data_IF_318094409324
#
_entry.id   IF_318094409324
#
_cell.length_a   1.000
_cell.length_b   1.000
_cell.length_c   1.000
_cell.angle_alpha   90.00
_cell.angle_beta   90.00
_cell.angle_gamma   90.00
#
_symmetry.space_group_name_H-M   'P 1'
#
loop_
_entity.id
_entity.type
_entity.pdbx_description
1 polymer ?
#
# COMPACT_ATOMS: atom_id res chain seq x y z
N UNK A 1 12.57 -69.25 45.94
CA UNK A 1 12.66 -67.87 45.92
C UNK A 1 11.93 -66.75 44.46
N UNK A 2 10.59 -66.51 44.64
CA UNK A 2 10.10 -65.96 43.46
C UNK A 2 10.37 -64.60 42.96
N UNK A 3 10.84 -64.42 42.35
CA UNK A 3 11.46 -62.99 41.99
C UNK A 3 9.57 -62.06 41.14
N UNK A 4 9.13 -61.04 41.80
CA UNK A 4 8.15 -60.23 41.26
C UNK A 4 9.27 -58.76 40.80
N UNK A 5 8.91 -58.81 39.33
CA UNK A 5 9.31 -57.31 38.99
C UNK A 5 8.03 -56.69 38.28
N UNK A 6 8.33 -55.42 38.68
CA UNK A 6 6.88 -54.51 39.43
C UNK A 6 7.98 -53.54 37.81
N UNK A 7 6.81 -53.84 37.23
CA UNK A 7 6.72 -52.92 36.44
C UNK A 7 6.49 -51.27 36.39
N UNK A 8 7.40 -50.23 36.22
CA UNK A 8 7.08 -48.87 36.70
C UNK A 8 6.58 -48.64 35.74
N UNK A 9 5.09 -47.90 35.78
CA UNK A 9 4.82 -47.37 34.27
C UNK A 9 4.65 -45.59 34.44
N UNK A 10 5.71 -44.82 33.76
CA UNK A 10 6.43 -44.25 33.56
C UNK A 10 5.36 -43.24 33.20
N UNK A 11 4.32 -42.62 33.11
CA UNK A 11 3.44 -41.77 32.23
C UNK A 11 4.57 -40.33 31.62
N UNK A 12 4.52 -40.80 30.25
CA UNK A 12 4.91 -39.28 29.72
C UNK A 12 4.21 -38.49 29.49
N UNK A 13 4.07 -37.52 29.57
CA UNK A 13 3.40 -36.19 29.54
C UNK A 13 3.90 -35.62 28.39
N UNK A 14 3.36 -36.11 27.17
CA UNK A 14 3.20 -35.20 25.80
C UNK A 14 2.89 -33.96 25.91
N UNK A 15 3.79 -33.03 26.36
CA UNK A 15 3.38 -31.27 26.55
C UNK A 15 3.02 -31.30 24.86
N UNK A 16 1.38 -31.63 24.23
CA UNK A 16 1.10 -31.05 23.18
C UNK A 16 1.18 -29.64 23.52
N UNK A 17 2.28 -28.63 22.09
CA UNK A 17 2.36 -27.25 22.12
C UNK A 17 1.24 -26.93 21.65
N UNK A 18 0.43 -25.97 22.60
CA UNK A 18 -0.89 -25.07 22.63
C UNK A 18 -1.01 -24.29 21.08
N UNK A 19 -0.75 -24.76 19.77
CA UNK A 19 -1.04 -23.45 18.49
C UNK A 19 -2.01 -22.56 19.08
N UNK A 20 -1.64 -21.53 19.35
CA UNK A 20 -2.70 -20.47 19.78
C UNK A 20 -3.01 -20.11 18.17
N UNK A 21 -4.64 -20.64 18.23
CA UNK A 21 -5.30 -20.15 17.47
C UNK A 21 -5.29 -18.43 17.36
N UNK A 22 -4.74 -17.95 16.18
CA UNK A 22 -5.51 -16.65 16.45
C UNK A 22 -6.78 -16.60 16.23
N UNK A 23 -7.83 -15.75 17.18
CA UNK A 23 -8.93 -15.39 17.06
C UNK A 23 -9.23 -15.02 15.28
N UNK A 24 -10.10 -15.04 15.16
CA UNK A 24 -10.79 -15.25 13.58
C UNK A 24 -11.02 -14.01 13.34
N UNK A 25 -11.01 -12.93 12.46
CA UNK A 25 -12.01 -11.40 12.42
C UNK A 25 -12.65 -11.49 10.99
N UNK A 26 -13.84 -11.87 10.63
CA UNK A 26 -14.62 -11.89 9.13
C UNK A 26 -15.18 -10.21 9.16
N UNK A 27 -15.05 -9.96 7.75
CA UNK A 27 -15.90 -8.74 7.04
C UNK A 27 -16.09 -9.16 5.84
N UNK A 28 -17.23 -8.37 5.42
CA UNK A 28 -17.61 -8.63 3.78
C UNK A 28 -17.84 -7.45 3.38
N UNK A 29 -17.25 -7.43 1.96
CA UNK A 29 -17.32 -6.03 1.35
C UNK A 29 -17.64 -6.27 -0.26
N UNK A 30 -18.02 -5.27 -0.85
CA UNK A 30 -18.90 -5.53 -2.27
C UNK A 30 -18.32 -6.85 -3.32
N UNK A 31 -16.43 -6.84 -2.90
CA UNK A 31 -15.99 -7.37 -3.89
C UNK A 31 -15.41 -9.06 -3.46
N UNK A 32 -15.94 -9.16 -1.69
CA UNK A 32 -15.91 -10.60 -1.32
C UNK A 32 -15.91 -10.46 -0.12
N UNK A 33 -15.48 -11.94 0.55
CA UNK A 33 -15.41 -12.16 1.93
C UNK A 33 -14.12 -11.90 2.48
N UNK A 34 -13.79 -11.32 3.21
CA UNK A 34 -12.33 -11.12 4.02
C UNK A 34 -12.01 -11.89 5.55
N UNK A 35 -11.06 -12.91 5.84
CA UNK A 35 -10.45 -13.11 7.11
C UNK A 35 -9.21 -12.79 7.12
N UNK A 36 -9.25 -12.02 8.72
CA UNK A 36 -8.69 -11.31 9.27
C UNK A 36 -8.24 -12.17 10.51
N UNK A 37 -7.87 -10.89 12.13
CA UNK A 37 -7.30 -12.07 12.94
C UNK A 37 -7.72 -10.89 14.20
N UNK A 38 -7.91 -11.40 15.42
CA UNK A 38 -8.25 -10.17 16.29
C UNK A 38 -7.03 -10.32 16.94
N UNK A 39 -6.54 -9.17 18.02
CA UNK A 39 -5.41 -9.08 19.01
C UNK A 39 -6.39 -8.28 20.31
N UNK A 40 -5.93 -9.48 21.10
CA UNK A 40 -6.74 -8.67 22.46
C UNK A 40 -5.44 -7.96 22.73
N UNK A 41 -5.59 -6.82 23.93
CA UNK A 41 -5.23 -5.45 24.05
C UNK A 41 -4.85 -5.75 25.45
N UNK A 42 -3.44 -6.10 26.05
CA UNK A 42 -2.77 -6.80 27.39
C UNK A 42 -3.05 -5.41 28.58
N UNK A 43 -3.80 -4.61 28.40
CA UNK A 43 -4.17 -3.76 29.46
C UNK A 43 -5.80 -3.06 29.59
N UNK A 44 -5.25 -3.08 30.99
CA UNK A 44 -6.82 -2.87 31.79
C UNK A 44 -8.60 -2.20 31.25
N UNK A 45 -8.20 -1.23 30.12
CA UNK A 45 -9.22 -1.03 29.23
C UNK A 45 -9.13 -0.76 27.96
N UNK A 46 -8.77 -1.71 27.26
CA UNK A 46 -9.00 -1.68 25.94
C UNK A 46 -9.28 -2.71 25.43
N UNK A 47 -10.46 -2.33 23.84
CA UNK A 47 -10.70 -3.63 23.82
C UNK A 47 -10.15 -4.34 22.47
N UNK A 48 -10.50 -5.26 22.27
CA UNK A 48 -9.82 -6.15 21.18
C UNK A 48 -10.37 -5.32 19.85
N UNK A 49 -9.04 -5.58 18.93
CA UNK A 49 -8.90 -4.91 17.89
C UNK A 49 -8.88 -5.91 16.55
N UNK A 50 -10.13 -6.01 15.47
CA UNK A 50 -9.65 -6.47 14.47
C UNK A 50 -8.65 -6.28 13.62
N UNK A 51 -7.80 -7.00 12.77
CA UNK A 51 -6.63 -6.52 11.71
C UNK A 51 -7.01 -7.31 10.58
N UNK A 52 -6.68 -6.60 9.41
CA UNK A 52 -6.74 -7.15 8.05
C UNK A 52 -5.85 -6.57 7.41
N UNK A 53 -4.78 -6.89 6.64
CA UNK A 53 -3.86 -6.47 6.06
C UNK A 53 -3.97 -7.17 4.81
N UNK A 54 -3.68 -6.68 3.87
CA UNK A 54 -3.74 -6.79 1.93
C UNK A 54 -4.92 -6.84 1.49
N UNK A 55 -5.85 -6.01 1.83
CA UNK A 55 -7.23 -5.63 1.23
C UNK A 55 -6.66 -5.28 -0.43
N UNK A 56 -6.91 -5.69 -1.08
CA UNK A 56 -7.15 -5.12 -2.27
C UNK A 56 -8.28 -4.18 -3.02
N UNK A 57 -7.58 -2.83 -3.01
CA UNK A 57 -8.55 -1.70 -3.77
C UNK A 57 -8.74 -1.70 -5.20
N UNK A 58 -7.74 -2.00 -5.76
CA UNK A 58 -7.21 -2.09 -7.27
C UNK A 58 -7.05 -3.25 -7.99
N UNK A 59 -7.24 -3.41 -9.46
CA UNK A 59 -6.84 -4.67 -9.95
C UNK A 59 -4.86 -4.65 -9.81
N UNK A 60 -4.50 -5.91 -10.00
CA UNK A 60 -2.82 -5.61 -9.70
C UNK A 60 -2.37 -4.33 -10.97
N UNK A 61 -1.44 -3.68 -10.60
CA UNK A 61 -1.38 -2.54 -11.74
C UNK A 61 0.25 -3.50 -12.80
N UNK A 62 -0.43 -4.55 -13.25
CA UNK A 62 0.66 -5.23 -14.01
C UNK A 62 0.84 -5.80 -15.38
N UNK A 63 1.85 -5.91 -16.18
CA UNK A 63 1.63 -6.46 -17.59
C UNK A 63 1.02 -4.90 -18.66
N UNK A 64 0.28 -4.96 -18.82
CA UNK A 64 -0.67 -3.99 -19.61
C UNK A 64 -1.55 -2.96 -18.80
N UNK A 65 -1.34 -2.80 -17.53
CA UNK A 65 -2.40 -2.08 -16.32
C UNK A 65 -0.81 -1.49 -15.80
N UNK A 66 0.60 -1.71 -16.38
CA UNK A 66 1.63 -0.98 -16.01
C UNK A 66 1.74 0.30 -16.45
N UNK A 67 1.76 1.16 -15.65
CA UNK A 67 1.49 3.03 -16.33
C UNK A 67 0.02 2.76 -17.10
N UNK A 68 -0.99 2.12 -16.27
CA UNK A 68 -2.36 2.83 -16.19
C UNK A 68 -2.97 2.96 -15.09
N UNK A 69 -4.07 4.25 -15.38
CA UNK A 69 -4.77 4.39 -13.93
C UNK A 69 -5.43 2.77 -13.32
N UNK A 70 -5.46 2.93 -11.79
CA UNK A 70 -5.99 2.32 -11.10
C UNK A 70 -7.39 1.80 -11.63
N UNK A 71 -7.89 0.20 -11.60
CA UNK A 71 -9.19 -0.46 -12.32
C UNK A 71 -9.14 -0.79 -10.53
N UNK A 72 -10.71 -0.92 -11.26
CA UNK A 72 -11.95 -1.55 -9.99
C UNK A 72 -11.57 -2.71 -9.86
N UNK A 73 -11.52 -3.22 -8.88
CA UNK A 73 -11.27 -4.88 -8.73
C UNK A 73 -12.03 -5.70 -8.65
N UNK A 74 -11.57 -6.58 -9.22
CA UNK A 74 -12.89 -7.96 -9.65
C UNK A 74 -13.24 -8.72 -8.24
N UNK A 75 -14.83 -9.21 -8.65
CA UNK A 75 -15.24 -10.11 -7.29
C UNK A 75 -14.47 -11.12 -7.37
N UNK A 76 -14.09 -11.38 -6.26
CA UNK A 76 -13.49 -12.89 -5.82
C UNK A 76 -14.43 -13.94 -5.30
N UNK A 77 -14.02 -14.86 -5.44
CA UNK A 77 -14.94 -16.49 -4.84
C UNK A 77 -13.99 -16.95 -3.64
N UNK A 78 -14.44 -17.42 -2.37
CA UNK A 78 -14.51 -17.78 -0.97
C UNK A 78 -13.88 -16.48 -0.41
N UNK A 79 -13.44 -17.10 0.76
CA UNK A 79 -12.70 -16.13 1.44
C UNK A 79 -11.27 -15.55 1.56
N UNK A 80 -10.78 -14.38 1.07
CA UNK A 80 -9.96 -13.93 0.88
C UNK A 80 -8.77 -13.45 2.25
N UNK A 81 -7.97 -14.18 2.40
CA UNK A 81 -6.76 -14.28 3.41
C UNK A 81 -6.43 -12.90 3.86
N UNK A 82 -7.04 -12.34 4.69
CA UNK A 82 -6.17 -10.93 4.97
C UNK A 82 -5.50 -10.79 6.43
N UNK A 83 -4.38 -11.70 7.22
CA UNK A 83 -3.92 -11.85 7.93
C UNK A 83 -2.33 -10.99 7.84
N UNK A 84 -2.09 -11.23 6.58
CA UNK A 84 -0.95 -10.89 6.22
C UNK A 84 -0.38 -9.65 5.79
N UNK A 85 0.45 -8.71 5.46
CA UNK A 85 1.01 -8.10 4.78
C UNK A 85 1.18 -8.31 3.18
N UNK A 86 0.70 -8.17 2.18
CA UNK A 86 0.61 -7.89 0.99
C UNK A 86 1.61 -6.85 0.48
N UNK A 87 3.04 -7.45 -0.51
CA UNK A 87 3.74 -6.47 -1.13
C UNK A 87 3.92 -5.50 -1.34
N UNK A 88 5.03 -4.38 -0.67
CA UNK A 88 4.95 -3.26 -0.94
C UNK A 88 5.63 -3.05 -2.11
N UNK A 89 4.67 -1.56 -2.55
CA UNK A 89 5.33 -1.61 -4.38
C UNK A 89 6.48 -1.03 -4.40
N UNK A 90 7.17 -1.30 -5.66
CA UNK A 90 8.64 -1.21 -6.15
C UNK A 90 9.23 -0.08 -5.83
N UNK A 91 10.58 0.19 -4.84
CA UNK A 91 10.91 1.44 -4.53
C UNK A 91 12.28 1.34 -4.49
N UNK A 92 12.93 2.60 -4.00
CA UNK A 92 14.27 2.82 -4.06
C UNK A 92 14.83 2.33 -2.82
N UNK A 93 15.20 0.86 -2.15
CA UNK A 93 15.44 0.61 -1.22
C UNK A 93 16.93 1.09 -0.43
N UNK A 94 17.56 1.30 -1.22
CA UNK A 94 19.04 2.21 -1.06
C UNK A 94 18.70 3.57 -0.41
N UNK A 95 17.75 4.42 -0.26
CA UNK A 95 17.09 5.45 0.84
C UNK A 95 16.50 5.17 1.90
N UNK A 96 16.56 4.09 2.26
CA UNK A 96 15.89 4.02 3.37
C UNK A 96 16.82 2.47 4.26
N UNK A 97 16.85 2.96 5.32
CA UNK A 97 17.30 1.88 6.86
C UNK A 97 16.84 0.84 6.49
N UNK A 98 15.42 0.75 6.37
CA UNK A 98 14.48 -0.61 6.63
C UNK A 98 14.23 -0.83 5.74
N UNK A 99 14.33 -1.52 4.71
CA UNK A 99 14.25 -1.97 3.27
C UNK A 99 12.72 -3.09 3.42
N UNK A 100 11.71 -2.85 2.78
CA UNK A 100 11.15 -3.41 2.68
C UNK A 100 11.26 -5.25 2.23
N UNK A 101 11.10 -6.04 3.13
CA UNK A 101 11.25 -7.52 3.11
C UNK A 101 10.84 -8.25 1.09
N UNK A 102 9.47 -7.56 0.93
CA UNK A 102 8.89 -7.88 0.13
C UNK A 102 8.31 -7.26 -1.13
N UNK A 103 9.02 -6.97 -2.22
CA UNK A 103 8.21 -5.92 -2.88
C UNK A 103 7.79 -6.70 -4.48
N UNK A 104 6.61 -5.90 -4.74
CA UNK A 104 6.16 -6.63 -6.32
C UNK A 104 5.55 -5.30 -6.80
N UNK A 105 5.02 -5.43 -8.12
CA UNK A 105 4.25 -4.50 -8.78
C UNK A 105 2.85 -4.77 -8.57
N UNK A 106 2.20 -6.35 -8.07
CA UNK A 106 1.11 -6.46 -6.83
C UNK A 106 0.99 -5.82 -5.77
N UNK A 107 0.50 -4.60 -5.72
CA UNK A 107 1.10 -3.90 -4.33
C UNK A 107 0.12 -3.06 -4.40
N UNK A 108 -0.80 -2.94 -5.10
CA UNK A 108 -2.11 -1.84 -4.56
C UNK A 108 -3.37 -2.33 -3.58
N UNK A 109 -2.70 -2.57 -2.46
CA UNK A 109 -3.08 -3.14 -1.30
C UNK A 109 -3.70 -1.71 0.12
N UNK A 110 -4.77 -2.08 0.55
CA UNK A 110 -4.94 -1.18 1.80
C UNK A 110 -5.46 -2.56 3.33
N UNK A 111 -4.68 -1.76 4.35
CA UNK A 111 -4.05 -2.37 5.84
C UNK A 111 -5.46 -1.34 7.10
N UNK A 112 -6.20 -2.52 7.38
CA UNK A 112 -7.48 -1.32 8.84
C UNK A 112 -7.33 -2.47 10.18
N UNK A 113 -7.32 -1.43 11.08
CA UNK A 113 -7.07 -1.80 12.53
C UNK A 113 -8.33 -1.51 12.63
N UNK A 114 -9.61 -2.41 13.68
CA UNK A 114 -10.55 -1.77 14.37
C UNK A 114 -11.30 -2.33 15.14
N UNK A 115 -11.04 -1.34 16.15
CA UNK A 115 -11.76 -1.64 17.79
C UNK A 115 -13.41 -2.50 16.92
N UNK A 116 -13.48 -4.09 17.87
CA UNK A 116 -14.11 -4.41 18.06
C UNK A 116 -15.94 -3.85 17.68
N UNK A 117 -16.14 -3.11 18.87
CA UNK A 117 -16.83 -1.97 19.15
C UNK A 117 -17.37 -0.82 18.17
N UNK A 118 -16.48 -0.43 17.19
CA UNK A 118 -16.94 0.19 16.00
C UNK A 118 -17.74 -0.26 15.14
N UNK A 119 -18.15 -1.68 15.21
CA UNK A 119 -19.72 -2.10 14.91
C UNK A 119 -21.10 -1.04 15.32
N UNK A 120 -20.94 -1.16 16.57
CA UNK A 120 -21.88 -0.34 16.59
C UNK A 120 -21.74 1.06 16.86
N UNK A 121 -20.85 1.59 17.34
CA UNK A 121 -20.33 2.70 17.24
C UNK A 121 -20.24 3.63 16.34
N UNK A 122 -20.03 3.03 14.82
CA UNK A 122 -19.69 4.14 13.26
C UNK A 122 -18.31 4.80 13.95
N UNK A 123 -17.27 4.22 14.25
CA UNK A 123 -16.25 4.91 14.54
C UNK A 123 -15.53 5.86 13.91
N UNK A 124 -14.69 6.94 14.08
CA UNK A 124 -14.24 7.72 12.99
C UNK A 124 -12.94 6.54 12.35
N UNK A 125 -12.38 7.47 10.94
CA UNK A 125 -11.07 6.80 10.83
C UNK A 125 -10.36 7.93 10.59
N UNK A 126 -8.96 6.82 11.10
CA UNK A 126 -7.59 7.60 10.88
C UNK A 126 -7.19 7.11 9.05
N UNK A 127 -7.03 7.95 8.39
CA UNK A 127 -6.88 7.15 6.47
C UNK A 127 -5.27 7.88 6.53
N UNK A 128 -4.45 7.21 6.63
CA UNK A 128 -2.63 7.62 6.57
C UNK A 128 -2.29 7.10 5.06
N UNK A 129 -1.58 8.35 4.46
CA UNK A 129 -0.75 8.46 3.04
C UNK A 129 0.66 8.71 3.64
N UNK A 130 1.55 7.17 3.76
CA UNK A 130 2.86 7.34 4.22
C UNK A 130 3.57 8.36 3.42
N UNK A 131 4.49 8.80 3.79
CA UNK A 131 5.94 9.53 2.66
C UNK A 131 6.60 8.81 2.57
N UNK A 132 8.06 8.81 2.05
CA UNK A 132 8.95 8.76 1.38
C UNK A 132 9.09 9.31 0.20
N UNK A 133 9.35 10.41 -0.32
CA UNK A 133 9.56 11.68 -1.42
C UNK A 133 8.81 10.73 -2.92
N UNK A 134 7.97 9.97 -2.39
CA UNK A 134 7.18 9.44 -3.96
C UNK A 134 7.80 8.30 -4.47
N UNK A 135 9.29 7.82 -4.05
CA UNK A 135 10.00 6.98 -4.88
C UNK A 135 10.42 5.45 -3.41
N UNK A 136 9.90 5.84 -2.46
CA UNK A 136 10.19 5.13 -1.54
C UNK A 136 9.07 5.01 0.38
N UNK A 137 9.73 4.02 1.10
CA UNK A 137 8.72 3.69 2.61
C UNK A 137 7.80 3.01 1.62
N UNK A 138 6.59 2.79 2.58
CA UNK A 138 5.60 1.62 2.26
C UNK A 138 4.17 1.99 2.94
N UNK A 139 3.08 1.38 2.67
CA UNK A 139 2.08 1.22 3.56
C UNK A 139 2.27 -0.13 4.60
N UNK A 140 2.81 -0.89 4.79
CA UNK A 140 3.67 -2.23 5.98
C UNK A 140 4.95 -2.01 6.29
N UNK A 141 5.31 -0.30 6.68
CA UNK A 141 6.27 -0.19 7.27
C UNK A 141 6.07 0.42 8.39
N UNK A 142 4.76 0.53 9.03
CA UNK A 142 4.16 0.72 10.26
C UNK A 142 3.88 -0.20 11.66
N UNK A 143 5.15 0.42 12.62
CA UNK A 143 4.31 -0.79 13.94
C UNK A 143 3.10 -1.07 14.22
N UNK A 144 2.27 -2.04 14.06
CA UNK A 144 1.43 -2.71 14.15
C UNK A 144 0.44 -2.45 15.87
N UNK A 145 1.56 -2.65 16.24
CA UNK A 145 1.51 -2.73 18.19
C UNK A 145 1.40 -1.10 18.34
N UNK A 146 1.86 -0.07 17.85
CA UNK A 146 2.02 1.16 18.11
C UNK A 146 0.22 1.81 17.73
N UNK A 147 0.16 1.16 16.55
CA UNK A 147 -1.47 1.05 15.68
C UNK A 147 -2.65 1.15 17.03
N UNK A 148 -2.63 -0.29 17.12
CA UNK A 148 -3.52 -0.98 18.01
C UNK A 148 -3.89 -0.26 19.24
N UNK A 149 -2.27 0.06 19.93
CA UNK A 149 -2.16 0.76 21.42
C UNK A 149 -2.84 2.00 21.25
N UNK A 150 -2.30 2.82 20.24
CA UNK A 150 -2.95 4.53 20.31
C UNK A 150 -3.81 4.76 19.78
N UNK A 151 -4.41 4.23 18.62
CA UNK A 151 -5.54 4.41 17.76
C UNK A 151 -6.42 2.99 18.34
N UNK A 152 -6.20 2.25 17.22
CA UNK A 152 -7.37 1.04 17.19
C UNK A 152 -8.15 0.49 18.50
N UNK A 153 -7.37 0.17 19.48
CA UNK A 153 -8.11 -0.11 21.02
C UNK A 153 -8.82 1.37 21.60
N UNK A 154 -8.36 2.27 20.97
CA UNK A 154 -9.64 3.73 21.54
C UNK A 154 -10.69 4.23 20.50
N UNK A 155 -11.45 3.25 19.56
CA UNK A 155 -12.11 3.02 18.86
C UNK A 155 -12.01 4.25 17.91
N UNK A 156 -10.47 4.07 17.13
CA UNK A 156 -10.78 4.63 15.49
C UNK A 156 -9.93 3.69 14.85
N UNK A 157 -10.88 3.65 13.68
CA UNK A 157 -10.17 2.90 12.38
C UNK A 157 -8.96 3.47 11.78
N UNK A 158 -7.98 2.34 11.84
CA UNK A 158 -6.89 3.23 11.11
C UNK A 158 -6.79 2.36 9.70
N UNK A 159 -7.02 3.42 8.72
CA UNK A 159 -6.31 2.37 6.88
C UNK A 159 -5.50 3.34 6.65
N UNK A 160 -4.34 1.90 6.00
CA UNK A 160 -3.36 2.35 5.01
C UNK A 160 -3.09 2.06 4.07
N UNK A 161 -3.63 2.92 3.16
CA UNK A 161 -3.48 2.80 1.45
C UNK A 161 -1.87 2.53 1.13
N UNK A 162 -1.49 1.81 0.39
CA UNK A 162 -0.18 1.38 -0.65
C UNK A 162 -0.81 2.68 -1.83
N UNK A 163 0.24 3.11 -2.58
CA UNK A 163 0.34 3.88 -3.82
C UNK A 163 1.29 3.37 -4.47
N UNK A 164 1.41 3.52 -5.65
CA UNK A 164 2.74 3.33 -6.59
C UNK A 164 3.75 4.38 -6.52
N UNK A 165 4.65 4.17 -6.58
CA UNK A 165 6.07 4.67 -6.11
C UNK A 165 6.87 5.06 -7.71
N UNK A 166 7.93 5.95 -7.62
CA UNK A 166 8.98 5.87 -8.35
C UNK A 166 8.23 6.20 -9.79
N UNK A 167 8.99 5.38 -10.89
CA UNK A 167 9.21 5.13 -12.11
C UNK A 167 7.40 4.87 -12.15
N UNK A 168 6.76 3.71 -11.33
CA UNK A 168 5.76 3.51 -11.73
C UNK A 168 4.30 4.04 -11.29
N UNK A 169 4.29 5.11 -10.27
CA UNK A 169 4.06 6.15 -9.84
C UNK A 169 3.58 7.14 -10.37
N UNK A 170 4.98 8.03 -11.00
CA UNK A 170 4.83 9.17 -11.65
C UNK A 170 5.90 9.21 -12.49
N UNK A 171 5.42 8.45 -13.54
CA UNK A 171 5.94 8.49 -14.98
C UNK A 171 4.95 9.68 -15.78
N UNK A 172 6.40 10.42 -16.45
CA UNK A 172 5.76 11.66 -17.20
C UNK A 172 6.74 11.75 -18.81
N UNK A 173 5.78 11.88 -20.16
CA UNK A 173 6.10 11.97 -20.77
C UNK A 173 5.46 13.17 -21.62
N UNK A 174 5.88 14.18 -20.64
CA UNK A 174 5.45 15.47 -20.81
C UNK A 174 4.10 15.55 -21.86
N UNK A 175 3.12 14.96 -21.48
CA UNK A 175 1.94 15.05 -22.06
C UNK A 175 0.67 13.47 -21.13
N UNK A 176 -0.23 13.97 -21.31
CA UNK A 176 -1.58 12.84 -20.63
C UNK A 176 -2.17 11.90 -22.00
N UNK A 177 -0.94 11.36 -22.89
CA UNK A 177 -1.40 10.81 -23.19
C UNK A 177 -0.24 9.77 -24.41
N UNK A 178 -0.05 8.78 -23.78
CA UNK A 178 -1.05 7.70 -23.42
C UNK A 178 -0.94 6.80 -22.29
N UNK A 179 -0.42 7.70 -21.39
CA UNK A 179 -0.29 7.74 -19.82
C UNK A 179 -0.42 8.81 -19.62
N UNK A 180 -1.80 8.94 -18.77
CA UNK A 180 -2.13 9.89 -17.54
C UNK A 180 -1.16 10.19 -16.78
N UNK A 181 -0.31 11.32 -16.13
CA UNK A 181 0.44 11.89 -15.28
C UNK A 181 -0.30 10.98 -13.71
N UNK A 182 0.47 11.39 -12.96
CA UNK A 182 0.25 11.34 -11.36
C UNK A 182 -0.35 9.80 -11.01
N UNK A 183 -0.39 8.55 -11.33
CA UNK A 183 -0.95 7.26 -11.08
C UNK A 183 -0.89 7.22 -9.83
N UNK A 184 0.06 7.48 -9.35
CA UNK A 184 -0.05 7.17 -7.47
C UNK A 184 -0.67 8.38 -7.01
N UNK A 185 -1.30 9.37 -7.40
CA UNK A 185 -2.47 10.21 -6.54
C UNK A 185 -3.42 9.71 -7.07
N UNK A 186 -3.72 8.92 -8.41
CA UNK A 186 -4.87 8.48 -8.61
C UNK A 186 -5.23 7.29 -7.55
N UNK A 187 -3.91 6.34 -7.59
CA UNK A 187 -4.06 5.00 -6.44
C UNK A 187 -4.55 5.74 -4.90
N UNK A 188 -3.97 6.35 -4.67
CA UNK A 188 -4.85 7.40 -3.46
C UNK A 188 -6.40 7.74 -3.31
N UNK A 189 -6.42 8.21 -4.88
CA UNK A 189 -7.93 8.31 -5.03
C UNK A 189 -9.16 7.14 -4.63
N UNK A 190 -8.23 6.39 -5.83
CA UNK A 190 -9.38 5.09 -5.48
C UNK A 190 -9.50 4.19 -4.27
N UNK A 191 -7.74 4.22 -3.44
CA UNK A 191 -8.39 4.05 -2.18
C UNK A 191 -9.49 4.66 -1.39
N UNK A 192 -9.05 5.92 -1.40
CA UNK A 192 -10.20 6.89 -0.87
C UNK A 192 -12.14 6.45 -1.06
N UNK A 193 -12.08 6.28 -2.69
CA UNK A 193 -13.08 5.81 -2.66
C UNK A 193 -13.51 4.53 -2.21
N UNK A 194 -12.65 3.72 -2.46
CA UNK A 194 -12.73 2.21 -1.25
C UNK A 194 -13.11 2.32 0.06
N UNK A 195 -12.70 2.88 0.82
CA UNK A 195 -12.70 3.30 1.86
C UNK A 195 -14.00 4.05 2.33
N UNK A 196 -14.36 4.98 1.22
CA UNK A 196 -15.93 5.51 1.22
C UNK A 196 -17.19 4.38 1.24
N UNK A 197 -17.02 3.94 0.07
CA UNK A 197 -17.95 2.30 0.21
C UNK A 197 -18.25 1.35 0.51
N UNK A 198 -17.00 0.70 1.46
CA UNK A 198 -16.83 0.10 2.18
C UNK A 198 -15.98 -0.47 3.62
N UNK A 199 -15.89 0.94 4.24
CA UNK A 199 -15.42 0.72 5.83
C UNK A 199 -16.67 0.68 6.66
N UNK A 200 -17.70 1.08 6.20
CA UNK A 200 -18.94 0.34 7.18
C UNK A 200 -19.12 -0.98 7.42
N UNK A 201 -17.87 -1.84 6.33
CA UNK A 201 -18.05 -3.15 6.53
C UNK A 201 -17.37 -3.38 8.16
N UNK A 202 -16.05 -2.67 8.69
CA UNK A 202 -15.60 -2.49 9.18
C UNK A 202 -15.91 -1.96 10.44
N UNK A 203 -17.01 -1.12 10.88
CA UNK A 203 -17.83 -0.37 11.52
C UNK A 203 -17.32 1.61 11.48
N UNK A 204 -16.84 1.72 10.64
CA UNK A 204 -16.56 3.03 9.86
C UNK A 204 -17.70 3.63 9.80
N UNK A 205 -17.51 4.99 10.45
CA UNK A 205 -18.62 6.50 9.35
C UNK A 205 -17.91 6.84 8.28
N UNK A 206 -18.31 6.36 7.15
CA UNK A 206 -16.93 7.43 6.14
C UNK A 206 -17.46 9.04 5.88
N UNK A 207 -18.27 9.21 6.68
CA UNK A 207 -18.57 11.05 6.96
C UNK A 207 -17.56 11.69 8.19
N UNK A 208 -16.50 10.54 8.68
CA UNK A 208 -15.93 10.88 9.83
C UNK A 208 -13.79 10.58 9.38
N UNK A 209 -13.74 10.82 8.25
CA UNK A 209 -12.04 10.47 7.96
C UNK A 209 -11.73 11.71 7.78
N UNK A 210 -10.84 11.35 9.09
CA UNK A 210 -9.68 12.60 9.05
C UNK A 210 -8.24 11.48 8.35
N UNK A 211 -7.98 12.34 7.09
CA UNK A 211 -6.42 11.94 6.35
C UNK A 211 -5.72 12.52 6.91
N UNK A 212 -4.23 11.70 7.07
CA UNK A 212 -3.26 12.43 7.85
C UNK A 212 -1.82 11.31 7.05
N UNK A 213 -1.33 12.60 7.04
CA UNK A 213 0.24 12.81 6.59
C UNK A 213 1.31 13.37 6.52
N UNK A 214 2.79 12.44 6.38
CA UNK A 214 4.17 13.37 6.92
C UNK A 214 4.77 13.21 5.96
N UNK A 215 5.29 14.40 5.55
CA UNK A 215 6.49 14.52 4.30
C UNK A 215 5.74 14.41 3.54
N UNK A 216 6.07 14.15 2.53
CA UNK A 216 5.48 14.22 0.73
C UNK A 216 3.97 13.51 0.88
N UNK A 217 3.43 12.85 2.38
CA UNK A 217 2.33 12.02 2.54
C UNK A 217 1.53 13.03 2.97
N UNK A 218 1.76 14.61 3.46
CA UNK A 218 1.42 15.84 3.79
C UNK A 218 1.32 16.57 2.69
N UNK A 219 2.37 16.36 1.40
CA UNK A 219 2.15 17.36 0.12
C UNK A 219 1.20 16.54 -0.65
N UNK A 220 1.21 15.61 -0.46
CA UNK A 220 0.28 14.52 -1.24
C UNK A 220 -1.44 14.93 -1.13
N UNK A 221 -2.00 15.00 0.49
CA UNK A 221 -2.81 15.48 0.80
C UNK A 221 -3.27 17.09 0.93
N UNK A 222 -2.18 17.58 0.13
CA UNK A 222 -2.21 19.08 0.58
C UNK A 222 -2.42 19.54 -1.42
N UNK A 223 -1.91 18.33 -2.17
CA UNK A 223 -2.53 18.20 -3.80
C UNK A 223 -3.86 17.70 -4.20
N UNK A 224 -4.24 16.61 -3.31
CA UNK A 224 -5.74 16.19 -2.98
C UNK A 224 -6.71 17.17 -2.53
N UNK A 225 -6.11 18.24 -1.50
CA UNK A 225 -7.09 19.59 -1.12
C UNK A 225 -7.21 19.96 -2.19
N UNK A 226 -6.60 20.91 -3.38
CA UNK A 226 -6.82 22.17 -4.19
C UNK A 226 -7.16 21.66 -5.25
N UNK A 227 -7.43 20.07 -5.87
CA UNK A 227 -7.21 19.38 -6.71
C UNK A 227 -8.90 19.24 -7.61
N UNK A 228 -8.93 20.37 -8.68
CA UNK A 228 -10.21 20.26 -9.20
C UNK A 228 -11.50 19.75 -9.03
N UNK A 229 -10.68 18.07 -10.07
CA UNK A 229 -11.79 16.94 -10.27
C UNK A 229 -12.03 15.52 -8.86
N UNK A 230 -10.96 16.32 -7.51
CA UNK A 230 -11.47 15.09 -6.93
C UNK A 230 -12.38 15.65 -5.80
N UNK A 231 -13.24 14.82 -5.56
CA UNK A 231 -14.34 15.42 -4.44
C UNK A 231 -13.59 15.30 -3.35
N UNK A 232 -14.40 16.01 -2.35
CA UNK A 232 -13.86 15.65 -0.93
C UNK A 232 -14.02 14.16 -0.08
N UNK A 233 -13.40 13.41 0.07
CA UNK A 233 -13.79 12.03 0.20
C UNK A 233 -13.24 11.83 1.78
N UNK A 234 -13.13 13.23 2.12
CA UNK A 234 -12.88 13.33 3.26
C UNK A 234 -13.29 14.46 4.28
N UNK A 235 -12.99 14.69 5.70
CA UNK A 235 -13.95 15.89 6.40
C UNK A 235 -12.30 16.51 7.38
N UNK A 236 -11.71 15.73 7.44
CA UNK A 236 -10.62 16.57 8.28
C UNK A 236 -9.44 16.19 7.77
N UNK A 237 -7.93 16.80 7.86
CA UNK A 237 -6.82 16.76 7.03
C UNK A 237 -5.96 17.02 8.00
N UNK A 238 -4.92 16.35 8.19
CA UNK A 238 -3.63 16.85 9.20
C UNK A 238 -2.53 16.73 8.12
N UNK A 239 -1.64 17.68 7.96
CA UNK A 239 -0.71 17.68 7.10
C UNK A 239 0.13 17.75 8.46
N UNK A 240 1.07 17.15 8.14
CA UNK A 240 2.49 17.00 8.89
C UNK A 240 3.67 17.35 8.11
N UNK A 241 4.35 18.40 8.62
CA UNK A 241 6.03 18.50 7.77
C UNK A 241 5.80 18.54 6.32
N UNK A 242 5.11 19.01 5.58
CA UNK A 242 5.17 18.73 4.03
C UNK A 242 6.30 19.23 3.44
N UNK A 243 6.27 18.57 2.31
CA UNK A 243 7.42 18.92 1.31
C UNK A 243 6.62 20.22 0.35
N UNK A 244 6.86 21.56 1.14
CA UNK A 244 6.14 22.95 0.10
C UNK A 244 6.97 23.47 -0.58
N UNK A 245 8.19 22.86 -1.10
CA UNK A 245 8.88 23.18 -2.30
C UNK A 245 8.53 23.29 -3.71
N UNK A 246 8.21 23.95 -4.69
CA UNK A 246 7.56 23.99 -5.83
C UNK A 246 9.14 23.12 -6.51
N UNK A 247 8.48 21.94 -7.12
CA UNK A 247 9.15 20.58 -7.50
C UNK A 247 8.99 21.17 -8.86
N UNK A 248 10.26 21.94 -9.43
CA UNK A 248 10.92 21.95 -11.01
C UNK A 248 10.40 20.39 -11.40
N UNK A 249 9.37 20.65 -12.17
CA UNK A 249 9.22 19.23 -13.12
C UNK A 249 10.11 18.63 -14.17
N UNK A 250 10.98 17.70 -13.24
CA UNK A 250 12.35 16.95 -13.59
C UNK A 250 12.05 15.52 -14.01
N UNK A 251 10.30 15.37 -14.04
CA UNK A 251 9.61 13.71 -14.47
C UNK A 251 10.12 13.55 -15.70
N UNK A 252 9.68 14.45 -16.38
CA UNK A 252 10.01 14.40 -18.03
C UNK A 252 11.09 13.88 -18.56
N UNK A 253 12.49 15.10 -18.07
CA UNK A 253 14.08 14.49 -18.40
C UNK A 253 14.21 12.98 -17.44
N UNK A 254 13.79 12.80 -16.19
CA UNK A 254 14.13 11.21 -15.89
C UNK A 254 13.09 10.40 -16.78
N UNK A 255 12.30 10.44 -17.15
CA UNK A 255 11.96 9.52 -17.69
C UNK A 255 12.56 9.37 -19.35
N UNK A 256 12.77 10.68 -19.59
CA UNK A 256 13.40 10.06 -20.55
C UNK A 256 14.93 9.42 -20.55
N UNK A 257 15.57 10.10 -19.59
CA UNK A 257 16.46 9.17 -19.04
C UNK A 257 16.43 7.38 -18.97
N UNK A 258 15.61 7.05 -18.27
CA UNK A 258 14.73 5.75 -18.34
C UNK A 258 14.40 5.16 -19.58
N UNK A 259 14.18 5.64 -20.35
CA UNK A 259 13.19 5.21 -21.71
C UNK A 259 15.25 5.73 -22.83
N UNK A 260 16.27 5.93 -22.41
CA UNK A 260 17.28 5.69 -23.23
C UNK A 260 18.13 4.51 -22.30
N UNK A 261 18.11 4.95 -20.91
CA UNK A 261 18.70 3.48 -20.33
C UNK A 261 17.85 2.38 -20.75
N UNK A 262 16.66 2.32 -20.84
CA UNK A 262 16.03 0.95 -20.96
C UNK A 262 16.03 0.39 -22.70
N UNK A 263 17.05 1.02 -23.30
CA UNK A 263 16.38 1.03 -25.16
C UNK A 263 15.49 1.09 -25.53
N UNK A 264 14.43 1.72 -24.92
CA UNK A 264 12.79 2.44 -25.43
C UNK A 264 12.82 3.34 -26.10
N UNK A 265 13.74 4.38 -25.85
CA UNK A 265 13.98 5.83 -26.50
C UNK A 265 13.92 5.88 -28.29
N UNK A 266 14.58 4.89 -28.72
CA UNK A 266 14.58 4.89 -30.64
C UNK A 266 14.45 3.78 -30.56
N UNK A 267 14.32 3.46 -32.18
CA UNK A 267 13.87 2.32 -33.06
C UNK A 267 15.33 1.88 -33.12
N UNK A 268 15.53 0.13 -32.78
CA UNK A 268 16.76 -0.40 -32.65
C UNK A 268 18.11 0.30 -32.56
N UNK A 269 18.74 0.54 -33.27
CA UNK A 269 20.10 1.15 -33.20
C UNK A 269 20.16 2.22 -33.68
N UNK A 270 19.13 2.75 -34.29
CA UNK A 270 19.38 4.16 -34.86
C UNK A 270 18.23 5.15 -33.91
N UNK A 271 19.64 5.97 -33.72
CA UNK A 271 19.59 7.11 -32.79
C UNK A 271 18.78 8.43 -33.19
N UNK A 272 18.53 8.26 -34.81
CA UNK A 272 17.89 9.42 -35.19
C UNK A 272 16.40 9.42 -35.63
N UNK A 273 16.11 7.99 -35.09
CA UNK A 273 14.06 7.64 -34.94
C UNK A 273 14.18 7.25 -33.60
N UNK A 274 13.87 8.31 -32.85
CA UNK A 274 12.41 8.51 -31.75
C UNK A 274 11.17 7.74 -31.90
N UNK A 275 10.90 6.57 -31.29
CA UNK A 275 9.46 5.58 -30.78
C UNK A 275 8.64 6.63 -30.37
N UNK A 276 7.55 6.57 -31.06
CA UNK A 276 6.28 6.80 -30.55
C UNK A 276 6.32 6.85 -29.14
N UNK A 277 5.30 7.75 -28.23
CA UNK A 277 4.90 7.36 -26.77
C UNK A 277 4.35 6.20 -26.39
N UNK A 278 3.84 6.15 -27.25
CA UNK A 278 3.00 4.73 -27.37
C UNK A 278 3.90 3.39 -27.74
N UNK A 279 5.05 3.47 -28.57
CA UNK A 279 5.65 2.12 -28.65
C UNK A 279 6.72 2.41 -27.79
N UNK A 280 7.12 3.72 -26.81
CA UNK A 280 8.14 3.79 -25.45
C UNK A 280 7.54 3.36 -24.47
N UNK A 281 5.98 3.74 -24.30
CA UNK A 281 5.40 2.38 -23.05
C UNK A 281 5.05 1.17 -23.45
N UNK A 282 5.16 0.93 -24.77
CA UNK A 282 4.68 -0.92 -24.74
C UNK A 282 6.19 -1.25 -25.03
N UNK A 283 7.70 -0.86 -24.80
CA UNK A 283 9.08 -1.37 -24.66
C UNK A 283 8.85 -1.88 -22.97
N UNK A 284 8.77 -0.15 -22.18
CA UNK A 284 8.60 -0.82 -20.75
C UNK A 284 8.03 -1.78 -20.25
N UNK A 285 6.70 -1.87 -20.43
CA UNK A 285 5.81 -2.85 -20.62
C UNK A 285 6.22 -4.31 -20.10
N UNK A 286 7.68 -4.31 -21.28
CA UNK A 286 7.89 -5.66 -21.22
C UNK A 286 9.07 -6.00 -20.44
N UNK A 287 9.47 -5.00 -20.41
CA UNK A 287 10.65 -5.36 -19.30
C UNK A 287 10.31 -5.73 -18.04
N UNK A 288 11.19 -6.43 -17.05
CA UNK A 288 11.01 -6.85 -15.35
C UNK A 288 11.33 -5.64 -14.46
N UNK A 289 10.33 -5.60 -13.60
CA UNK A 289 10.22 -4.00 -12.97
C UNK A 289 11.37 -4.47 -11.98
N UNK A 290 11.87 -5.44 -11.98
CA UNK A 290 13.31 -5.43 -10.66
C UNK A 290 14.55 -4.95 -11.83
N UNK A 291 14.25 -4.69 -12.79
CA UNK A 291 15.36 -3.95 -14.10
C UNK A 291 14.96 -2.84 -14.43
N UNK A 292 13.82 -2.32 -14.18
CA UNK A 292 13.22 -0.87 -14.31
C UNK A 292 13.70 0.03 -12.73
N UNK A 293 13.42 -1.06 -11.59
CA UNK A 293 14.03 -0.18 -10.20
C UNK A 293 15.22 0.10 -10.39
N UNK A 294 16.13 -0.95 -10.92
CA UNK A 294 17.66 -0.93 -11.46
C UNK A 294 17.84 0.38 -11.80
N UNK A 295 17.18 0.51 -13.84
CA UNK A 295 17.72 1.89 -14.23
C UNK A 295 17.23 3.26 -13.31
N UNK A 296 15.94 2.78 -12.58
CA UNK A 296 15.85 4.28 -11.74
C UNK A 296 16.70 4.53 -10.68
N UNK A 297 17.54 3.89 -9.67
CA UNK A 297 18.38 3.40 -9.17
C UNK A 297 19.62 4.15 -9.63
N UNK A 298 20.07 3.90 -10.32
CA UNK A 298 21.18 4.54 -11.41
C UNK A 298 21.31 5.83 -11.76
N UNK A 299 19.79 6.57 -12.04
CA UNK A 299 19.32 7.79 -12.97
C UNK A 299 19.36 8.65 -11.31
N UNK A 300 18.71 7.87 -10.16
CA UNK A 300 18.94 8.61 -9.09
C UNK A 300 20.03 9.25 -8.30
N UNK A 301 21.15 7.91 -8.43
CA UNK A 301 22.50 8.34 -7.83
C UNK A 301 23.42 9.57 -8.88
N UNK A 302 22.58 9.71 -10.09
CA UNK A 302 22.89 11.10 -10.58
C UNK A 302 22.13 12.29 -10.49
N UNK A 303 21.35 12.36 -9.19
CA UNK A 303 20.90 13.57 -8.39
C UNK A 303 19.33 13.67 -9.84
N UNK A 304 19.14 12.87 -10.08
CA UNK A 304 17.50 13.05 -11.08
C UNK A 304 16.77 12.28 -10.28
N UNK A 305 16.21 12.81 -9.36
CA UNK A 305 15.14 11.93 -8.64
C UNK A 305 13.94 11.95 -8.71
N UNK A 306 13.11 10.39 -8.71
CA UNK A 306 11.55 10.64 -9.00
C UNK A 306 10.90 10.99 -7.63
N UNK A 307 11.03 12.28 -7.38
CA UNK A 307 10.44 12.65 -6.36
C UNK A 307 8.82 13.37 -6.31
N UNK A 308 8.19 13.36 -7.80
CA UNK A 308 6.61 13.23 -7.67
C UNK A 308 6.13 14.49 -7.90
#
# INVERSE_FOLDING_TARGET
MKLFFIFSLTLILFCIPSTNSLNHASATVSAGKLQGYTVESNENRKNAVNVFKGIPFAEPPIGDLRFSLPKSIKSWNGILNATNYKPACPSNTTAISSPQKVTDEDCLYLNIFADQTCMDKKCPILYIVHGGDFYYDSAVMFNDEYIIQNFASKGVIVVIPAYRLGLFGFLDLGSDNPVPRNLGIHDLVSSLYWVQNEIHAFGGNPKKVTIFGNSVGGSAIAFLSVAPNVPLLWSQAFISSPDCVMMENKLVPQTMAVLEKAGCLYSGNNTNMTLSTEMQVKCLRKLDWKQLIGIQREIEDQSLLFDG
#
